data_IF_148316449430
#
_entry.id   IF_148316449430
#
_cell.length_a   1.000
_cell.length_b   1.000
_cell.length_c   1.000
_cell.angle_alpha   90.00
_cell.angle_beta   90.00
_cell.angle_gamma   90.00
#
_symmetry.space_group_name_H-M   'P 1'
#
loop_
_entity.id
_entity.type
_entity.pdbx_description
1 polymer ?
#
# COMPACT_ATOMS: atom_id res chain seq x y z
N UNK A 1 -13.73 17.14 6.23
CA UNK A 1 -13.66 17.09 7.85
C UNK A 1 -12.19 16.21 8.06
N UNK A 2 -10.96 17.16 7.97
CA UNK A 2 -9.90 15.99 8.26
C UNK A 2 -10.00 16.04 9.87
N UNK A 3 -10.34 14.56 9.94
CA UNK A 3 -9.74 13.69 11.43
C UNK A 3 -8.93 14.03 11.84
N UNK A 4 -8.15 14.62 12.82
CA UNK A 4 -7.09 14.94 13.46
C UNK A 4 -6.59 13.85 13.58
N UNK A 5 -5.93 13.16 12.99
CA UNK A 5 -5.27 11.39 13.47
C UNK A 5 -4.04 11.85 14.29
N UNK A 6 -4.41 11.46 15.86
CA UNK A 6 -3.24 11.17 17.09
C UNK A 6 -2.42 10.67 16.73
N UNK A 7 -1.53 10.69 16.30
CA UNK A 7 -0.22 9.54 15.55
C UNK A 7 0.43 9.02 16.51
N UNK A 8 0.28 9.49 18.23
CA UNK A 8 0.88 9.35 18.87
C UNK A 8 -0.16 7.93 19.85
N UNK A 9 -1.15 8.08 19.63
CA UNK A 9 -2.15 7.08 19.82
C UNK A 9 -2.47 6.29 18.84
N UNK A 10 -1.93 6.39 17.52
CA UNK A 10 -1.84 5.20 16.32
C UNK A 10 -0.44 4.36 16.70
N UNK A 11 0.27 4.83 16.86
CA UNK A 11 1.53 4.05 17.51
C UNK A 11 1.29 3.16 18.93
N UNK A 12 0.58 3.57 19.84
CA UNK A 12 0.09 2.95 20.69
C UNK A 12 -0.69 1.64 20.67
N UNK A 13 -1.84 2.05 19.53
CA UNK A 13 -2.59 1.01 19.19
C UNK A 13 -2.36 -0.10 18.02
N UNK A 14 -1.11 0.21 17.43
CA UNK A 14 -0.15 -0.74 16.86
C UNK A 14 0.35 -1.43 17.55
N UNK A 15 1.00 -1.02 18.24
CA UNK A 15 1.90 -1.98 20.02
C UNK A 15 1.03 -2.96 20.65
N UNK A 16 -0.58 -2.75 20.89
CA UNK A 16 -1.40 -3.62 20.87
C UNK A 16 -1.64 -4.54 19.74
N UNK A 17 -1.88 -4.12 18.88
CA UNK A 17 -2.07 -5.27 17.44
C UNK A 17 -0.52 -6.08 17.37
N UNK A 18 0.48 -5.46 17.56
CA UNK A 18 1.54 -6.31 17.73
C UNK A 18 1.86 -7.49 19.17
N UNK A 19 1.18 -7.09 20.39
CA UNK A 19 1.28 -7.94 21.35
C UNK A 19 0.26 -8.76 21.13
N UNK A 20 -0.85 -8.77 20.77
CA UNK A 20 -2.22 -9.86 20.18
C UNK A 20 -1.74 -10.67 19.46
N UNK A 21 -1.11 -10.13 18.15
CA UNK A 21 -0.19 -11.31 17.42
C UNK A 21 0.55 -12.07 17.54
N UNK A 22 1.29 -11.43 18.75
CA UNK A 22 2.48 -12.54 18.76
C UNK A 22 2.30 -13.20 20.19
N UNK A 23 1.21 -13.37 21.14
CA UNK A 23 0.50 -13.97 22.02
C UNK A 23 -0.30 -15.44 20.86
N UNK A 24 -0.84 -15.06 20.18
CA UNK A 24 -1.85 -15.76 19.10
C UNK A 24 -0.74 -17.17 18.61
N UNK A 25 0.50 -16.11 17.95
CA UNK A 25 1.78 -17.36 17.19
C UNK A 25 2.15 -18.09 18.75
N UNK A 26 2.45 -17.73 19.90
CA UNK A 26 3.04 -18.30 20.67
C UNK A 26 2.25 -19.20 21.79
N UNK A 27 0.83 -19.13 21.43
CA UNK A 27 -0.04 -19.98 21.82
C UNK A 27 -0.27 -21.64 20.61
N UNK A 28 0.42 -21.28 19.72
CA UNK A 28 0.47 -22.14 18.74
C UNK A 28 -0.75 -22.46 17.57
N UNK A 29 -1.54 -21.12 17.98
CA UNK A 29 -3.12 -21.49 17.79
C UNK A 29 -2.49 -21.46 15.80
N UNK A 30 -3.10 -22.17 15.00
CA UNK A 30 -3.36 -21.36 13.47
C UNK A 30 -3.68 -20.13 13.44
N UNK A 31 -3.47 -19.48 13.31
CA UNK A 31 -4.09 -17.81 12.80
C UNK A 31 -5.23 -17.61 11.98
N UNK A 32 -5.85 -17.21 12.53
CA UNK A 32 -7.16 -17.27 11.31
C UNK A 32 -6.64 -15.98 10.56
N UNK A 33 -6.83 -16.12 9.36
CA UNK A 33 -5.99 -14.91 8.41
C UNK A 33 -7.31 -13.37 8.83
N UNK A 34 -8.54 -13.79 9.32
CA UNK A 34 -9.24 -12.66 9.70
C UNK A 34 -8.88 -12.20 10.93
N UNK A 35 -8.26 -12.49 11.75
CA UNK A 35 -7.50 -11.95 12.85
C UNK A 35 -5.72 -11.22 12.84
N UNK A 36 -5.42 -11.21 11.09
CA UNK A 36 -4.36 -10.06 11.21
C UNK A 36 -4.57 -9.11 10.19
N UNK A 37 -4.05 -8.06 11.27
CA UNK A 37 -4.77 -6.92 10.27
C UNK A 37 -4.02 -6.43 8.77
N UNK A 38 -5.24 -5.83 8.11
CA UNK A 38 -4.61 -5.45 6.60
C UNK A 38 -5.25 -4.21 6.26
N UNK A 39 -4.47 -3.95 5.03
CA UNK A 39 -4.68 -2.74 4.20
C UNK A 39 -6.56 -2.70 4.36
N UNK A 40 -7.45 -3.38 4.52
CA UNK A 40 -8.52 -3.53 4.91
C UNK A 40 -9.32 -3.31 6.21
N UNK A 41 -8.39 -3.23 7.58
CA UNK A 41 -9.09 -3.09 8.39
C UNK A 41 -8.50 -1.98 8.83
N UNK A 42 -9.44 -0.86 8.90
CA UNK A 42 -10.00 0.54 9.45
C UNK A 42 -9.95 0.49 11.26
N UNK A 43 -8.16 -0.52 11.71
CA UNK A 43 -7.58 0.12 12.53
C UNK A 43 -6.22 1.27 12.45
N UNK A 44 -5.44 0.58 13.04
CA UNK A 44 -4.10 1.47 13.50
C UNK A 44 -3.31 1.22 11.73
N UNK A 45 -3.54 0.76 11.08
CA UNK A 45 -3.14 0.55 9.73
C UNK A 45 -3.85 1.79 8.74
N UNK A 46 -5.52 1.96 8.86
CA UNK A 46 -6.25 2.69 8.42
C UNK A 46 -5.83 4.38 9.04
N UNK A 47 -5.38 4.53 10.22
CA UNK A 47 -5.14 5.84 10.84
C UNK A 47 -3.78 6.14 10.16
N UNK A 48 -2.87 5.47 10.11
CA UNK A 48 -1.70 5.97 9.35
C UNK A 48 -1.67 6.15 7.99
N UNK A 49 -2.59 5.53 7.45
CA UNK A 49 -2.68 6.02 6.10
C UNK A 49 -3.07 7.34 5.89
N UNK A 50 -4.22 7.47 6.89
CA UNK A 50 -5.19 8.81 6.86
C UNK A 50 -3.97 9.84 7.64
N UNK A 51 -3.24 9.95 7.78
CA UNK A 51 -2.02 10.22 8.85
C UNK A 51 -1.13 10.67 7.88
N UNK A 52 -0.84 9.76 6.51
CA UNK A 52 0.56 10.20 5.62
C UNK A 52 -0.61 11.47 4.89
N UNK A 53 -1.79 10.59 4.59
CA UNK A 53 -2.02 11.14 3.20
C UNK A 53 -2.26 12.72 3.61
N UNK A 54 -2.75 12.91 5.12
CA UNK A 54 -2.69 14.17 5.02
C UNK A 54 -1.54 15.42 5.59
N UNK A 55 -0.56 14.59 5.73
CA UNK A 55 0.04 15.30 6.32
C UNK A 55 1.86 15.45 5.69
N UNK A 56 2.06 14.87 4.36
CA UNK A 56 2.73 14.29 3.59
C UNK A 56 2.09 14.24 2.32
N UNK A 57 2.67 15.89 1.67
CA UNK A 57 2.99 15.40 -0.12
C UNK A 57 3.49 14.35 -1.24
N UNK A 58 3.11 14.33 -2.14
CA UNK A 58 3.49 12.89 -3.10
C UNK A 58 5.02 12.68 -2.96
N UNK A 59 6.12 13.87 -2.17
CA UNK A 59 7.63 13.39 -2.34
C UNK A 59 7.79 13.00 -0.56
N UNK A 60 7.34 11.90 -0.21
CA UNK A 60 7.34 11.21 0.58
C UNK A 60 8.80 10.64 1.39
N UNK A 61 9.38 10.61 2.35
CA UNK A 61 10.68 9.64 2.96
C UNK A 61 10.38 7.91 2.25
N UNK A 62 11.34 7.67 2.19
CA UNK A 62 10.72 6.00 1.54
C UNK A 62 10.25 5.15 2.27
N UNK A 63 10.30 4.75 3.25
CA UNK A 63 9.68 4.41 4.14
C UNK A 63 8.35 4.22 4.47
N UNK A 64 7.92 5.67 4.64
CA UNK A 64 6.61 6.71 4.48
C UNK A 64 5.50 6.41 3.11
N UNK A 65 6.70 6.62 1.86
CA UNK A 65 6.03 5.68 0.54
C UNK A 65 5.94 4.59 0.38
N UNK A 66 6.90 4.06 0.94
CA UNK A 66 6.90 1.94 0.82
C UNK A 66 5.35 1.53 1.92
N UNK A 67 4.85 2.36 2.77
CA UNK A 67 3.74 1.89 3.95
C UNK A 67 2.79 2.46 3.03
N UNK A 68 2.82 3.32 2.68
CA UNK A 68 1.37 4.17 1.62
C UNK A 68 1.20 2.98 0.19
N UNK A 69 2.03 2.51 -0.45
CA UNK A 69 2.25 1.87 -1.86
C UNK A 69 1.71 0.78 -1.62
N UNK A 70 2.46 0.50 -0.43
CA UNK A 70 1.87 -1.36 -0.14
C UNK A 70 0.54 -1.38 0.41
N UNK A 71 -0.09 -0.62 1.05
CA UNK A 71 -1.50 -0.07 1.12
C UNK A 71 -2.32 -0.47 0.56
N UNK A 72 -2.32 0.55 -0.66
CA UNK A 72 -3.00 1.12 -1.51
C UNK A 72 -2.92 -0.34 -2.47
N UNK A 73 -1.57 -0.71 -2.62
CA UNK A 73 -1.40 -2.32 -3.73
C UNK A 73 -2.42 -2.97 -2.77
N UNK A 74 -1.90 -3.45 -1.72
CA UNK A 74 -3.33 -5.05 -1.06
C UNK A 74 -4.50 -4.16 -0.96
N UNK A 75 -4.77 -3.04 -0.88
CA UNK A 75 -6.59 -2.74 -0.90
C UNK A 75 -6.80 -3.07 -2.52
N UNK A 76 -6.25 -2.45 -3.48
CA UNK A 76 -6.37 -2.91 -4.73
C UNK A 76 -7.00 -4.73 -5.01
N UNK A 77 -5.94 -5.33 -4.48
CA UNK A 77 -5.67 -6.83 -5.13
C UNK A 77 -7.10 -7.48 -4.09
N UNK A 78 -7.53 -6.93 -2.78
CA UNK A 78 -9.04 -7.46 -2.44
C UNK A 78 -9.97 -6.78 -2.61
N UNK A 79 -10.33 -5.26 -3.48
CA UNK A 79 -11.11 -4.51 -3.62
C UNK A 79 -11.63 -4.32 -4.57
N UNK A 80 -10.81 -3.96 -5.50
CA UNK A 80 -10.66 -2.72 -6.94
C UNK A 80 -10.54 -4.18 -7.96
N UNK A 81 -9.56 -4.79 -7.69
CA UNK A 81 -8.53 -5.26 -8.96
C UNK A 81 -7.24 -4.53 -9.08
N UNK A 82 -6.28 -5.41 -9.00
CA UNK A 82 -5.06 -5.16 -8.80
C UNK A 82 -4.51 -4.85 -9.88
N UNK A 83 -5.33 -4.62 -10.92
CA UNK A 83 -4.56 -3.79 -12.36
C UNK A 83 -4.78 -2.57 -11.96
N UNK A 84 -5.90 -1.98 -10.77
CA UNK A 84 -6.38 -0.41 -11.12
C UNK A 84 -5.19 -0.06 -10.02
N UNK A 85 -4.30 -0.39 -9.54
CA UNK A 85 -3.12 -0.08 -8.97
C UNK A 85 -2.20 0.39 -9.84
N UNK A 86 -1.62 -1.28 -11.02
CA UNK A 86 -0.82 -0.56 -11.54
C UNK A 86 -1.32 0.35 -13.21
N UNK A 87 -2.28 0.51 -13.38
CA UNK A 87 -3.01 1.23 -14.03
C UNK A 87 -2.62 2.80 -13.57
N UNK A 88 -2.12 3.14 -12.14
CA UNK A 88 -1.65 4.34 -11.74
C UNK A 88 -3.07 5.16 -11.71
N UNK A 89 -4.48 4.43 -11.86
CA UNK A 89 -5.73 4.81 -11.52
C UNK A 89 -6.12 6.27 -10.71
N UNK A 90 -5.03 6.36 -9.66
CA UNK A 90 -5.49 7.55 -8.64
C UNK A 90 -4.06 8.29 -8.45
N UNK A 91 -3.17 8.56 -9.50
CA UNK A 91 -2.05 9.21 -10.14
C UNK A 91 -0.59 9.23 -8.99
N UNK A 92 -0.75 8.03 -8.15
CA UNK A 92 0.50 8.17 -6.88
C UNK A 92 1.05 6.55 -7.39
N UNK A 93 0.78 5.77 -7.87
CA UNK A 93 1.63 4.14 -7.77
C UNK A 93 2.33 4.42 -9.55
N UNK A 94 3.02 5.33 -10.04
CA UNK A 94 3.32 5.23 -11.31
C UNK A 94 4.58 4.44 -11.72
N UNK A 95 5.21 3.49 -12.30
CA UNK A 95 5.84 2.89 -12.80
C UNK A 95 7.54 3.24 -11.87
N UNK A 96 8.06 4.17 -11.51
CA UNK A 96 9.37 5.18 -10.65
C UNK A 96 9.05 4.72 -9.41
N UNK A 97 7.81 5.23 -9.02
CA UNK A 97 7.50 4.95 -7.84
C UNK A 97 7.69 3.64 -7.22
N UNK A 98 6.55 2.53 -8.06
CA UNK A 98 6.72 1.69 -7.85
C UNK A 98 8.26 0.49 -7.76
N UNK A 99 9.08 0.55 -8.71
CA UNK A 99 10.47 0.24 -8.98
C UNK A 99 11.19 0.59 -7.94
N UNK A 100 10.78 2.06 -7.07
CA UNK A 100 11.49 2.57 -5.76
C UNK A 100 11.22 1.72 -4.80
N UNK A 101 9.99 1.62 -4.72
CA UNK A 101 9.33 0.86 -3.25
C UNK A 101 9.72 -0.66 -3.68
N UNK A 102 9.44 -1.53 -4.43
CA UNK A 102 10.29 -2.99 -4.77
C UNK A 102 11.79 -2.82 -4.30
N UNK A 103 12.53 -1.99 -4.53
CA UNK A 103 13.84 -1.75 -4.42
C UNK A 103 14.26 -1.98 -2.97
N UNK A 104 13.33 -0.85 -2.22
CA UNK A 104 12.95 -0.58 -0.80
C UNK A 104 12.95 -2.10 0.03
N UNK A 105 12.15 -2.64 -0.17
CA UNK A 105 11.97 -3.89 -0.18
C UNK A 105 12.56 -4.54 0.08
N UNK A 106 13.46 -5.06 -1.14
CA UNK A 106 14.59 -6.07 -1.25
C UNK A 106 15.44 -6.18 -0.45
N UNK A 107 15.87 -4.13 -0.33
CA UNK A 107 16.98 -3.77 0.54
C UNK A 107 16.55 -4.08 2.37
N UNK A 108 15.67 -4.26 2.78
CA UNK A 108 15.09 -4.75 3.74
C UNK A 108 14.23 -5.83 4.06
N UNK A 109 14.83 -6.93 3.13
CA UNK A 109 14.54 -8.16 3.25
C UNK A 109 13.32 -8.55 2.83
N UNK A 110 12.76 -8.22 2.18
CA UNK A 110 11.68 -8.39 1.64
C UNK A 110 11.67 -8.97 0.27
N UNK A 111 12.64 -9.90 -0.31
CA UNK A 111 12.80 -10.39 -1.58
C UNK A 111 11.96 -10.58 -1.96
N UNK A 112 11.11 -11.45 -2.01
CA UNK A 112 10.34 -11.94 -2.57
C UNK A 112 8.80 -11.54 -2.40
N UNK A 113 8.42 -10.78 -1.62
CA UNK A 113 7.75 -9.27 -1.81
C UNK A 113 8.05 -8.56 -3.07
N UNK A 114 8.98 -7.95 -2.87
CA UNK A 114 9.62 -6.87 -3.97
C UNK A 114 9.54 -7.83 -5.27
N UNK A 115 9.57 -9.41 -5.79
CA UNK A 115 9.50 -9.98 -7.06
C UNK A 115 8.13 -9.74 -7.14
N UNK A 116 7.08 -10.28 -6.25
CA UNK A 116 5.48 -10.04 -6.38
C UNK A 116 4.82 -8.55 -6.85
N UNK A 117 5.84 -7.61 -6.06
CA UNK A 117 5.33 -6.44 -6.07
C UNK A 117 5.62 -5.97 -7.44
N UNK A 118 6.45 -6.04 -7.83
CA UNK A 118 7.09 -5.08 -8.90
C UNK A 118 6.73 -6.01 -10.15
N UNK A 119 6.18 -7.14 -10.39
CA UNK A 119 6.48 -8.21 -11.70
C UNK A 119 5.14 -7.63 -12.77
N UNK A 120 4.01 -7.26 -11.92
CA UNK A 120 3.01 -6.34 -13.26
C UNK A 120 3.28 -4.87 -13.11
N UNK A 121 4.53 -4.37 -12.86
CA UNK A 121 4.92 -2.91 -13.03
C UNK A 121 5.48 -2.72 -14.93
N UNK A 122 4.30 -2.23 -15.33
CA UNK A 122 4.51 -1.80 -16.94
C UNK A 122 5.48 -0.03 -16.93
N UNK A 123 6.25 -0.10 -17.55
CA UNK A 123 6.56 1.95 -18.18
C UNK A 123 5.47 2.14 -18.96
N UNK A 124 4.74 2.88 -18.37
CA UNK A 124 3.77 3.26 -19.09
C UNK A 124 4.32 4.49 -19.88
N UNK A 125 4.21 4.69 -21.31
CA UNK A 125 4.12 6.34 -21.84
C UNK A 125 2.82 6.70 -21.87
N UNK A 126 2.55 7.94 -21.52
CA UNK A 126 1.09 8.69 -20.95
C UNK A 126 0.58 7.76 -22.71
N UNK A 127 -0.46 8.13 -22.04
CA UNK A 127 -1.61 7.97 -23.35
C UNK A 127 -1.62 9.18 -24.16
N UNK A 128 -1.71 9.71 -25.06
CA UNK A 128 -1.95 10.79 -25.06
C UNK A 128 -3.54 11.93 -25.22
N UNK A 129 -3.52 12.96 -24.82
CA UNK A 129 -4.89 13.14 -24.20
C UNK A 129 -6.34 13.31 -25.12
N UNK A 130 -5.65 13.54 -26.59
CA UNK A 130 -6.24 12.66 -27.78
C UNK A 130 -7.19 11.73 -27.70
N UNK A 131 -6.30 10.57 -27.33
CA UNK A 131 -6.81 9.11 -26.98
C UNK A 131 -7.49 8.99 -25.84
N UNK A 132 -7.94 10.16 -24.78
CA UNK A 132 -8.95 9.38 -23.72
C UNK A 132 -9.82 9.29 -24.34
N UNK A 133 -11.06 8.57 -23.52
CA UNK A 133 -12.45 8.55 -23.33
C UNK A 133 -13.29 9.62 -22.85
N UNK A 134 -13.99 10.66 -24.09
CA UNK A 134 -14.73 11.37 -23.35
C UNK A 134 -16.14 10.94 -23.02
N UNK A 135 -16.60 10.81 -21.47
CA UNK A 135 -18.03 10.86 -21.03
C UNK A 135 -18.97 11.68 -21.04
N UNK A 136 -20.34 11.36 -21.30
CA UNK A 136 -21.33 12.24 -20.81
C UNK A 136 -21.74 13.57 -20.75
N UNK A 137 -20.44 13.78 -19.66
CA UNK A 137 -20.33 15.07 -18.74
C UNK A 137 -19.56 15.68 -19.61
N UNK A 138 -18.59 15.22 -20.35
CA UNK A 138 -17.51 16.29 -21.11
C UNK A 138 -15.98 15.87 -20.34
N UNK A 139 -15.89 15.46 -19.39
CA UNK A 139 -14.47 15.24 -18.85
C UNK A 139 -14.32 13.81 -19.52
N UNK A 140 -12.92 14.06 -20.06
CA UNK A 140 -12.13 13.01 -20.80
C UNK A 140 -11.55 12.05 -19.38
N UNK A 141 -11.87 11.01 -19.40
CA UNK A 141 -11.05 9.81 -18.95
C UNK A 141 -10.05 8.96 -19.76
N UNK A 142 -8.75 8.34 -19.16
CA UNK A 142 -7.57 7.75 -19.65
C UNK A 142 -8.77 6.20 -20.10
N UNK A 143 -8.74 5.50 -20.74
CA UNK A 143 -9.23 4.11 -20.98
C UNK A 143 -8.78 3.17 -20.09
N UNK A 144 -10.16 2.84 -19.29
CA UNK A 144 -9.89 1.98 -18.39
C UNK A 144 -9.46 0.56 -18.40
N UNK A 145 -8.96 0.00 -19.35
CA UNK A 145 -8.87 -1.30 -19.98
C UNK A 145 -7.78 -1.08 -20.32
N UNK A 146 -6.14 -0.06 -20.11
CA UNK A 146 -5.08 0.12 -20.81
C UNK A 146 -3.89 -0.66 -20.30
N UNK A 147 -4.15 -2.19 -18.89
CA UNK A 147 -3.45 -3.11 -18.51
C UNK A 147 -3.32 -4.15 -19.72
N UNK A 148 -2.05 -4.08 -20.25
CA UNK A 148 -1.97 -5.02 -21.37
C UNK A 148 -2.23 -6.55 -20.73
N UNK A 149 -3.30 -7.37 -21.92
CA UNK A 149 -3.81 -8.34 -22.36
C UNK A 149 -2.96 -9.66 -21.15
N UNK A 150 -1.62 -9.85 -21.96
CA UNK A 150 -0.75 -10.79 -22.30
C UNK A 150 -0.27 -10.66 -20.41
N UNK A 151 -0.91 -9.54 -19.94
CA UNK A 151 0.21 -9.77 -18.42
C UNK A 151 -0.64 -9.84 -17.93
N UNK A 152 -2.08 -10.38 -17.64
CA UNK A 152 -3.21 -10.40 -16.78
C UNK A 152 -2.99 -12.12 -16.40
N UNK A 153 -1.93 -12.90 -16.81
CA UNK A 153 -1.85 -14.05 -15.94
C UNK A 153 -1.03 -13.43 -14.63
N UNK A 154 0.18 -12.40 -14.71
CA UNK A 154 0.63 -12.14 -13.86
C UNK A 154 0.10 -11.70 -12.36
N UNK A 155 -0.79 -10.40 -13.06
CA UNK A 155 -1.91 -9.70 -12.66
C UNK A 155 -2.64 -10.94 -11.51
N UNK A 156 -2.97 -11.75 -12.10
CA UNK A 156 -3.90 -12.53 -10.72
C UNK A 156 -3.15 -13.54 -10.17
N UNK A 157 -1.13 -13.49 -10.55
CA UNK A 157 -0.87 -14.40 -9.61
C UNK A 157 -0.47 -14.03 -8.73
N UNK A 158 -0.07 -12.11 -8.66
CA UNK A 158 0.49 -11.30 -7.60
C UNK A 158 -1.05 -10.58 -6.78
N UNK A 159 -2.04 -10.68 -7.23
CA UNK A 159 -2.98 -10.67 -6.28
C UNK A 159 -3.72 -11.79 -5.53
N UNK A 160 -3.15 -13.10 -6.00
CA UNK A 160 -3.47 -14.53 -5.05
C UNK A 160 -2.24 -14.27 -4.12
N UNK A 161 -1.58 -13.79 -4.50
CA UNK A 161 -0.24 -13.57 -3.71
C UNK A 161 -0.33 -12.93 -2.21
N UNK A 162 -1.17 -11.87 -2.84
CA UNK A 162 -0.86 -10.75 -1.54
C UNK A 162 -2.31 -11.18 -0.84
N UNK A 163 -3.51 -12.47 -1.31
CA UNK A 163 -4.59 -12.82 -0.57
C UNK A 163 -3.30 -14.14 0.69
N UNK A 164 -2.74 -14.56 -0.23
CA UNK A 164 -1.87 -15.99 0.50
C UNK A 164 -0.85 -15.14 1.44
N UNK A 165 -0.40 -14.04 1.49
CA UNK A 165 0.81 -13.68 2.04
C UNK A 165 0.66 -12.56 3.06
N UNK A 166 -0.73 -12.58 3.59
CA UNK A 166 -1.16 -11.51 5.15
C UNK A 166 -0.09 -11.37 6.25
N UNK A 167 0.48 -12.57 6.24
CA UNK A 167 1.18 -12.56 7.40
C UNK A 167 2.58 -12.16 7.26
N UNK A 168 3.21 -11.97 6.01
CA UNK A 168 4.28 -11.53 5.27
C UNK A 168 3.96 -9.87 5.43
N UNK A 169 2.86 -9.22 4.42
CA UNK A 169 2.12 -8.25 4.53
C UNK A 169 2.28 -7.76 5.64
N UNK A 170 1.78 -8.14 6.62
CA UNK A 170 1.45 -7.37 8.03
C UNK A 170 3.03 -7.14 8.91
N UNK A 171 4.04 -8.30 8.76
CA UNK A 171 4.96 -7.76 9.63
C UNK A 171 5.66 -6.83 8.57
N UNK A 172 5.75 -6.59 7.06
CA UNK A 172 6.17 -5.62 6.37
C UNK A 172 5.59 -4.17 7.08
N UNK A 173 4.68 -4.19 7.58
CA UNK A 173 3.70 -3.26 8.24
C UNK A 173 4.44 -2.03 9.36
N UNK A 174 4.19 -3.35 10.10
CA UNK A 174 4.94 -3.29 11.88
C UNK A 174 6.90 -2.85 11.16
N UNK A 175 7.06 -3.50 10.85
CA UNK A 175 8.62 -2.96 10.74
C UNK A 175 9.25 -1.68 9.52
N UNK A 176 8.18 -1.30 8.91
CA UNK A 176 8.34 0.02 7.86
C UNK A 176 7.86 1.21 9.38
N UNK A 177 6.85 0.96 9.50
CA UNK A 177 6.60 2.05 10.72
C UNK A 177 7.25 2.25 11.84
N UNK A 178 7.41 0.71 12.26
CA UNK A 178 8.58 1.18 13.29
C UNK A 178 9.43 2.03 13.05
N UNK A 179 10.67 1.53 12.14
CA UNK A 179 11.55 1.85 11.44
C UNK A 179 11.41 2.96 11.51
N UNK A 180 10.39 4.14 11.00
CA UNK A 180 9.86 5.28 10.72
C UNK A 180 9.04 5.77 11.47
N UNK A 181 9.31 5.66 12.62
CA UNK A 181 8.15 6.25 14.36
C UNK A 181 8.86 7.80 14.21
N UNK A 182 9.89 7.89 14.41
CA UNK A 182 10.81 9.38 14.83
C UNK A 182 10.49 10.20 14.04
N UNK A 183 10.30 9.82 12.54
CA UNK A 183 10.24 10.65 10.94
C UNK A 183 8.44 10.82 11.16
N UNK A 184 7.22 10.32 11.68
CA UNK A 184 5.73 10.05 11.75
C UNK A 184 5.78 10.93 12.83
N UNK A 185 6.43 10.81 13.74
CA UNK A 185 6.05 12.07 15.11
C UNK A 185 6.66 13.06 15.15
N UNK A 186 7.54 13.38 14.03
CA UNK A 186 8.54 14.59 13.97
C UNK A 186 7.39 15.54 13.06
N UNK A 187 6.82 15.18 11.97
CA UNK A 187 5.66 15.41 11.23
C UNK A 187 4.37 16.25 12.23
N UNK A 188 4.16 15.35 13.25
CA UNK A 188 3.22 16.42 14.15
C UNK A 188 3.42 17.56 14.44
N UNK A 189 4.77 17.68 14.95
CA UNK A 189 5.08 19.03 15.62
C UNK A 189 5.43 20.05 15.05
N UNK A 190 5.75 19.73 13.37
CA UNK A 190 5.51 21.13 12.22
C UNK A 190 4.35 21.30 11.98
N UNK A 191 3.10 20.91 12.10
CA UNK A 191 1.43 21.15 11.89
C UNK A 191 0.91 22.07 13.13
N UNK A 192 1.48 21.90 14.62
CA UNK A 192 0.70 22.29 15.63
C UNK A 192 1.68 23.87 15.56
#
# INVERSE_FOLDING_TARGET
MSIDVDIVKTFEELEEEIQKFNKLKQQQQEIDYEQIPTAVDGGALGDFNEYITTHYDKNRPIGVEAFYQIMSWQWSAFYEGIELYYENFYEESDYKTIMRVAQYLKENGYTEFSEYYAAPAVEYEEIPVEEWEEYSNGVKYRPMNYYPEEMYPILKKTEKWAEENIEMTWNFYVDVLMKNKSILLASQKENQ
#
